data_IF_631443401234
#
_entry.id   IF_631443401234
#
_cell.length_a   1.000
_cell.length_b   1.000
_cell.length_c   1.000
_cell.angle_alpha   90.00
_cell.angle_beta   90.00
_cell.angle_gamma   90.00
#
_symmetry.space_group_name_H-M   'P 1'
#
loop_
_entity.id
_entity.type
_entity.pdbx_description
1 polymer ?
#
# COMPACT_ATOMS: atom_id res chain seq x y z
N UNK A 1 -22.82 31.77 -4.27
CA UNK A 1 -21.56 31.12 -4.24
C UNK A 1 -21.45 30.88 -4.98
N UNK A 2 -21.20 31.08 -6.56
CA UNK A 2 -21.06 30.85 -7.62
C UNK A 2 -20.01 31.18 -8.13
N UNK A 3 -19.19 30.16 -9.25
CA UNK A 3 -17.48 30.03 -9.73
C UNK A 3 -16.23 30.74 -8.78
N UNK A 4 -16.18 29.47 -7.81
CA UNK A 4 -14.65 29.45 -6.79
C UNK A 4 -14.62 28.38 -8.06
N UNK A 5 -13.12 28.96 -9.15
CA UNK A 5 -12.91 28.17 -10.42
C UNK A 5 -12.56 26.32 -10.00
N UNK A 6 -12.82 25.36 -10.55
CA UNK A 6 -12.56 23.95 -10.40
C UNK A 6 -10.67 24.03 -10.11
N UNK A 7 -10.44 23.53 -9.14
CA UNK A 7 -9.38 23.88 -8.52
C UNK A 7 -8.50 22.55 -9.03
N UNK A 8 -8.76 21.77 -10.32
CA UNK A 8 -8.28 20.22 -10.66
C UNK A 8 -7.97 19.43 -9.87
N UNK A 9 -7.45 18.92 -9.56
CA UNK A 9 -7.00 17.55 -8.88
C UNK A 9 -7.56 18.22 -7.35
N UNK A 10 -7.88 18.93 -6.74
CA UNK A 10 -8.25 19.35 -5.29
C UNK A 10 -9.59 19.25 -5.27
N UNK A 11 -10.23 19.37 -6.41
CA UNK A 11 -12.20 19.55 -6.09
C UNK A 11 -12.28 17.87 -6.69
N UNK A 12 -11.58 16.78 -7.19
CA UNK A 12 -11.68 15.53 -7.13
C UNK A 12 -10.21 14.93 -6.95
N UNK A 13 -10.11 13.53 -6.83
CA UNK A 13 -9.45 12.96 -6.79
C UNK A 13 -8.86 12.39 -8.10
N UNK A 14 -7.80 12.76 -8.55
CA UNK A 14 -7.38 12.53 -9.82
C UNK A 14 -6.32 11.08 -9.72
N UNK A 15 -5.77 10.37 -8.72
CA UNK A 15 -5.67 9.10 -9.11
C UNK A 15 -6.45 8.39 -9.81
N UNK A 16 -6.13 7.02 -10.12
CA UNK A 16 -7.31 6.08 -10.03
C UNK A 16 -7.47 4.55 -8.94
N UNK A 17 -8.83 4.97 -8.96
CA UNK A 17 -8.88 3.96 -7.66
C UNK A 17 -8.71 2.42 -7.79
N UNK A 18 -7.25 2.45 -7.09
CA UNK A 18 -6.69 1.16 -7.52
C UNK A 18 -7.41 -0.45 -6.69
N UNK A 19 -7.88 0.01 -5.82
CA UNK A 19 -9.32 -1.19 -5.39
C UNK A 19 -10.24 -1.43 -6.31
N UNK A 20 -10.78 -0.86 -6.74
CA UNK A 20 -12.20 -0.83 -8.00
C UNK A 20 -11.44 -1.59 -9.21
N UNK A 21 -9.90 -1.16 -9.70
CA UNK A 21 -9.36 -1.35 -10.98
C UNK A 21 -8.61 -3.27 -9.98
N UNK A 22 -8.50 -3.14 -9.67
CA UNK A 22 -8.01 -5.13 -8.52
C UNK A 22 -9.88 -5.86 -8.75
N UNK A 23 -10.56 -5.30 -7.70
CA UNK A 23 -11.62 -5.97 -8.16
C UNK A 23 -12.27 -6.27 -9.81
N UNK A 24 -11.71 -5.28 -10.53
CA UNK A 24 -12.54 -5.83 -12.26
C UNK A 24 -11.83 -6.17 -12.56
N UNK A 25 -10.82 -7.17 -11.82
CA UNK A 25 -9.47 -8.07 -12.29
C UNK A 25 -8.19 -7.36 -12.91
N UNK A 26 -8.37 -6.33 -13.35
CA UNK A 26 -7.38 -5.59 -14.02
C UNK A 26 -6.28 -5.70 -12.86
N UNK A 27 -4.98 -5.86 -14.00
CA UNK A 27 -3.67 -5.91 -13.18
C UNK A 27 -3.43 -3.98 -12.65
N UNK A 28 -2.66 -4.19 -11.65
CA UNK A 28 -2.82 -2.73 -10.65
C UNK A 28 -1.04 -2.69 -10.27
N UNK A 29 -0.46 -2.57 -11.29
CA UNK A 29 0.94 -2.01 -10.85
C UNK A 29 1.80 -1.29 -10.15
N UNK A 30 2.33 -1.30 -8.96
CA UNK A 30 3.43 -0.38 -8.33
C UNK A 30 4.53 -0.61 -7.92
N UNK A 31 5.45 0.44 -7.69
CA UNK A 31 6.37 0.61 -7.31
C UNK A 31 6.92 0.44 -5.50
N UNK A 32 7.91 -0.09 -5.18
CA UNK A 32 8.07 0.12 -3.88
C UNK A 32 8.84 1.65 -4.00
N UNK A 33 8.53 2.54 -2.95
CA UNK A 33 8.97 3.89 -2.89
C UNK A 33 10.44 3.81 -1.70
N UNK A 34 11.84 3.85 -1.82
CA UNK A 34 13.00 3.96 -0.75
C UNK A 34 13.29 5.11 -0.92
N UNK A 35 13.29 6.22 -1.92
CA UNK A 35 14.10 7.11 -2.32
C UNK A 35 12.60 8.43 -1.79
N UNK A 36 13.13 8.82 -0.57
CA UNK A 36 12.39 9.65 0.09
C UNK A 36 11.76 11.35 -1.18
N UNK A 37 11.72 11.35 -2.45
CA UNK A 37 11.89 12.67 -2.98
C UNK A 37 10.45 12.45 -3.77
N UNK A 38 9.54 14.05 -4.47
CA UNK A 38 8.76 13.77 -5.16
C UNK A 38 8.45 13.21 -6.40
N UNK A 39 9.37 13.59 -6.89
CA UNK A 39 10.28 13.56 -7.89
C UNK A 39 10.16 11.38 -8.38
N UNK A 40 10.23 10.88 -7.47
CA UNK A 40 10.15 9.70 -7.57
C UNK A 40 8.27 9.62 -8.01
N UNK A 41 7.58 10.22 -7.10
CA UNK A 41 6.05 9.92 -7.42
C UNK A 41 5.88 10.52 -9.15
N UNK A 42 6.48 11.34 -9.60
CA UNK A 42 6.34 12.07 -11.07
C UNK A 42 7.06 11.00 -12.02
N UNK A 43 8.02 10.13 -11.78
CA UNK A 43 8.76 9.52 -12.83
C UNK A 43 7.94 8.34 -12.73
N UNK A 44 7.35 7.86 -11.76
CA UNK A 44 6.67 6.36 -11.28
C UNK A 44 5.24 6.37 -12.16
N UNK A 45 4.44 7.50 -12.03
CA UNK A 45 3.34 8.05 -13.23
C UNK A 45 3.82 8.03 -14.60
N UNK A 46 4.68 8.77 -14.73
CA UNK A 46 5.24 8.69 -16.76
C UNK A 46 5.72 7.66 -17.12
N UNK A 47 6.28 6.57 -16.25
CA UNK A 47 6.57 5.23 -16.52
C UNK A 47 5.16 4.17 -16.60
N UNK A 48 4.04 4.54 -16.16
CA UNK A 48 2.99 4.11 -16.11
C UNK A 48 2.76 3.30 -15.13
N UNK A 49 2.70 3.24 -14.13
CA UNK A 49 2.55 2.82 -12.86
C UNK A 49 1.39 3.07 -12.14
N UNK A 50 0.60 2.89 -11.64
CA UNK A 50 -0.60 2.83 -10.97
C UNK A 50 -0.35 3.39 -9.68
N UNK A 51 0.38 2.81 -8.96
CA UNK A 51 0.43 3.71 -7.50
C UNK A 51 2.23 3.13 -7.01
N UNK A 52 2.39 4.03 -5.94
CA UNK A 52 3.81 3.99 -5.44
C UNK A 52 3.16 3.66 -3.77
N UNK A 53 4.07 2.48 -3.68
CA UNK A 53 3.96 2.30 -2.10
C UNK A 53 4.92 2.51 -1.76
N UNK A 54 5.26 3.63 -0.53
CA UNK A 54 5.67 4.28 0.33
C UNK A 54 6.53 3.32 1.37
N UNK A 55 7.76 2.72 1.54
CA UNK A 55 8.06 1.98 2.04
C UNK A 55 8.65 2.56 3.75
N UNK A 56 7.68 2.88 4.48
CA UNK A 56 7.74 3.76 5.77
C UNK A 56 8.45 2.48 7.56
N UNK A 57 8.42 1.62 6.41
CA UNK A 57 9.34 -0.07 7.44
C UNK A 57 10.62 -0.15 7.51
N UNK A 58 11.45 0.52 6.07
CA UNK A 58 12.90 0.37 6.16
C UNK A 58 13.51 1.39 5.34
N UNK A 59 12.43 2.54 5.53
CA UNK A 59 13.15 3.89 5.03
C UNK A 59 12.62 4.91 6.44
N UNK A 60 13.87 5.67 6.18
CA UNK A 60 13.43 7.04 7.07
C UNK A 60 12.33 7.97 6.19
N UNK A 61 11.27 8.34 6.38
CA UNK A 61 10.75 9.52 6.05
C UNK A 61 10.28 10.46 7.15
N UNK A 62 10.47 11.80 7.06
CA UNK A 62 9.81 12.70 7.54
C UNK A 62 8.27 12.68 7.25
N UNK A 63 7.62 13.69 8.20
CA UNK A 63 6.13 14.20 7.70
C UNK A 63 5.65 15.24 6.64
N UNK A 64 6.66 15.76 6.30
CA UNK A 64 6.65 16.66 5.23
C UNK A 64 6.60 16.39 3.89
N UNK A 65 8.14 15.26 4.03
CA UNK A 65 8.44 14.55 2.88
C UNK A 65 7.38 13.68 2.39
N UNK A 66 6.32 13.21 3.15
CA UNK A 66 5.26 12.10 2.82
C UNK A 66 4.18 13.00 2.36
N UNK A 67 4.11 14.30 2.99
CA UNK A 67 2.99 15.37 2.46
C UNK A 67 3.40 15.72 1.14
N UNK A 68 4.48 16.15 0.85
CA UNK A 68 5.00 16.87 -0.61
C UNK A 68 4.91 15.37 -1.75
N UNK A 69 5.31 14.46 -1.19
CA UNK A 69 4.79 13.06 -2.46
C UNK A 69 3.67 12.73 -2.29
N UNK A 70 3.01 12.87 -1.62
CA UNK A 70 1.60 12.67 -2.04
C UNK A 70 0.79 13.75 -2.85
N UNK A 71 0.94 14.49 -2.87
CA UNK A 71 0.69 15.50 -3.56
C UNK A 71 1.23 15.61 -4.72
N UNK A 72 2.61 15.35 -4.94
CA UNK A 72 2.97 15.17 -6.33
C UNK A 72 2.58 14.00 -7.30
N UNK A 73 2.17 13.14 -6.24
CA UNK A 73 1.14 11.85 -6.60
C UNK A 73 0.15 12.12 -7.35
N UNK A 74 -0.52 12.82 -6.44
CA UNK A 74 -2.10 13.74 -6.69
C UNK A 74 -2.59 14.10 -7.92
N UNK A 75 -0.98 14.90 -7.89
CA UNK A 75 -0.84 16.11 -9.14
C UNK A 75 -0.59 15.30 -10.48
N UNK A 76 0.10 14.12 -10.68
CA UNK A 76 0.38 12.99 -11.81
C UNK A 76 -0.92 12.01 -11.92
N UNK A 77 -1.46 12.05 -11.08
CA UNK A 77 -2.45 11.36 -11.29
C UNK A 77 -2.18 9.73 -10.47
N UNK A 78 -1.53 9.66 -9.78
CA UNK A 78 -0.47 8.30 -9.57
C UNK A 78 -1.63 8.19 -7.93
N UNK A 79 -1.86 6.34 -7.32
CA UNK A 79 -2.25 6.52 -6.22
C UNK A 79 -1.07 6.60 -5.48
N UNK A 80 -1.61 6.73 -3.68
CA UNK A 80 -0.04 6.27 -3.04
C UNK A 80 -1.00 5.45 -1.66
N UNK A 81 -0.24 4.20 -1.41
CA UNK A 81 0.06 3.46 -0.46
C UNK A 81 0.96 3.79 0.48
N UNK A 82 0.87 3.17 1.62
CA UNK A 82 2.10 2.59 2.12
C UNK A 82 2.46 1.65 3.44
N UNK A 83 3.51 1.04 3.16
CA UNK A 83 4.30 -0.19 4.32
C UNK A 83 4.06 0.82 5.51
N UNK A 84 3.38 0.76 6.84
CA UNK A 84 3.62 0.89 7.94
C UNK A 84 3.45 -0.30 9.34
N UNK A 85 4.74 0.54 9.58
CA UNK A 85 4.74 -1.01 10.66
C UNK A 85 4.01 0.01 12.26
N UNK A 86 3.90 1.40 12.36
CA UNK A 86 3.35 2.24 13.52
C UNK A 86 2.15 2.10 13.35
N UNK A 87 1.12 1.81 13.86
CA UNK A 87 0.07 2.26 13.73
C UNK A 87 -1.01 3.51 14.42
N UNK A 88 -0.02 4.09 14.97
CA UNK A 88 -0.21 5.79 15.44
C UNK A 88 0.13 6.23 14.22
N UNK A 89 1.12 6.41 13.02
CA UNK A 89 0.63 7.16 11.33
C UNK A 89 -0.28 6.87 10.57
N UNK A 90 -1.34 5.76 10.95
CA UNK A 90 -2.41 4.79 9.98
C UNK A 90 -3.30 6.12 9.72
N UNK A 91 -3.88 7.20 10.50
CA UNK A 91 -4.83 7.76 10.83
C UNK A 91 -4.18 8.87 10.08
N UNK A 92 -3.30 9.79 10.85
CA UNK A 92 -2.91 10.79 9.68
C UNK A 92 -2.49 10.46 8.33
N UNK A 93 -1.65 9.23 7.86
CA UNK A 93 -1.93 9.12 6.37
C UNK A 93 -3.03 9.13 5.45
N UNK A 94 -3.86 8.42 5.99
CA UNK A 94 -5.45 8.21 5.58
C UNK A 94 -5.84 9.87 5.19
N UNK A 95 -6.07 10.38 6.48
CA UNK A 95 -6.58 12.21 6.31
C UNK A 95 -6.01 13.08 5.49
N UNK A 96 -4.42 12.36 5.41
CA UNK A 96 -3.42 13.17 4.04
C UNK A 96 -3.88 12.70 2.44
N UNK A 97 -4.32 11.81 3.03
CA UNK A 97 -4.74 10.80 1.06
C UNK A 97 -3.97 9.79 0.86
N UNK A 98 -3.33 9.15 1.10
CA UNK A 98 -3.24 7.91 1.15
C UNK A 98 -3.77 6.53 1.25
N UNK A 99 -4.54 6.08 0.19
CA UNK A 99 -5.10 4.73 0.02
C UNK A 99 -5.47 3.45 0.31
N UNK A 100 -3.87 3.19 0.30
CA UNK A 100 -3.45 1.65 0.95
C UNK A 100 -2.58 1.66 2.26
N UNK A 101 -3.26 1.03 3.27
CA UNK A 101 -2.02 0.42 4.08
C UNK A 101 -1.76 -1.07 3.87
N UNK A 102 0.04 -1.02 4.04
CA UNK A 102 0.16 -2.42 3.94
C UNK A 102 1.36 -2.58 5.77
N UNK A 103 -0.20 -3.56 6.40
CA UNK A 103 1.14 -3.61 8.09
C UNK A 103 1.82 -5.01 7.79
N UNK A 104 3.02 -4.86 8.23
CA UNK A 104 4.12 -5.82 8.40
C UNK A 104 3.66 -6.29 9.54
N UNK A 105 4.52 -7.55 9.55
CA UNK A 105 4.50 -8.12 11.39
C UNK A 105 2.99 -8.52 12.12
N UNK A 106 2.02 -8.94 10.86
CA UNK A 106 0.82 -8.90 11.76
C UNK A 106 0.94 -10.69 12.96
N UNK A 107 0.67 -10.55 13.84
CA UNK A 107 0.58 -12.10 14.33
C UNK A 107 -0.63 -12.66 14.93
N UNK A 108 -1.69 -12.02 15.19
CA UNK A 108 -2.83 -12.36 15.15
C UNK A 108 -4.36 -11.74 14.92
N UNK A 109 -5.27 -12.28 15.30
CA UNK A 109 -6.66 -11.56 14.71
C UNK A 109 -6.70 -10.31 15.69
N UNK A 110 -6.50 -9.88 17.07
CA UNK A 110 -6.43 -8.95 17.51
C UNK A 110 -5.98 -7.87 16.65
N UNK A 111 -4.79 -8.07 16.40
CA UNK A 111 -4.20 -6.63 16.00
C UNK A 111 -4.98 -6.58 14.16
N UNK A 112 -5.48 -7.12 13.33
CA UNK A 112 -6.24 -6.74 12.51
C UNK A 112 -7.41 -5.94 12.86
N UNK A 113 -7.88 -6.84 13.68
CA UNK A 113 -9.32 -6.27 14.03
C UNK A 113 -9.27 -4.53 14.38
N UNK A 114 -7.80 -4.50 15.11
CA UNK A 114 -7.57 -3.06 15.60
C UNK A 114 -7.06 -2.09 14.00
N UNK A 115 -6.44 -2.82 13.36
CA UNK A 115 -6.06 -2.61 12.07
C UNK A 115 -7.46 -1.89 11.02
N UNK A 116 -8.59 -2.89 11.42
CA UNK A 116 -9.72 -2.22 10.42
C UNK A 116 -10.56 -1.28 11.77
N UNK A 117 -10.79 -1.26 12.70
CA UNK A 117 -11.10 -0.09 13.62
C UNK A 117 -10.07 1.18 12.98
N UNK A 118 -9.34 1.67 12.77
CA UNK A 118 -8.37 2.49 12.32
C UNK A 118 -8.41 3.10 10.93
N UNK A 119 -8.61 2.09 10.37
CA UNK A 119 -8.46 2.64 8.98
C UNK A 119 -9.61 2.59 7.91
N UNK A 120 -11.47 1.80 8.52
CA UNK A 120 -12.49 1.65 8.31
C UNK A 120 -13.46 2.68 9.10
N UNK A 121 -14.48 2.92 8.33
CA UNK A 121 -15.45 4.15 8.97
C UNK A 121 -16.21 3.14 9.21
N UNK A 122 -17.62 3.37 10.40
CA UNK A 122 -18.79 2.50 10.68
C UNK A 122 -19.52 2.28 9.66
N UNK A 123 -20.18 1.16 9.34
CA UNK A 123 -20.13 0.28 10.85
C UNK A 123 -18.93 -0.78 10.59
N UNK A 124 -18.13 -0.87 10.01
CA UNK A 124 -16.74 -1.87 9.94
C UNK A 124 -15.79 -1.78 10.53
N UNK A 125 -15.42 -0.19 11.05
CA UNK A 125 -14.84 -0.04 11.68
C UNK A 125 -15.10 1.41 12.73
N UNK A 126 -14.31 1.76 12.96
CA UNK A 126 -14.19 3.59 14.21
C UNK A 126 -13.62 4.20 13.82
N UNK A 127 -12.83 4.51 12.38
CA UNK A 127 -11.83 5.47 12.09
C UNK A 127 -12.24 6.97 12.74
N UNK A 128 -11.23 7.49 12.98
CA UNK A 128 -11.47 8.82 13.33
C UNK A 128 -11.93 10.13 11.67
N UNK A 129 -12.35 10.81 12.66
CA UNK A 129 -13.01 11.90 11.45
C UNK A 129 -12.43 13.19 12.06
N UNK A 130 -12.18 13.83 10.89
CA UNK A 130 -11.81 15.01 10.63
C UNK A 130 -12.19 16.07 9.59
N UNK A 131 -13.15 17.24 10.01
CA UNK A 131 -13.80 17.89 9.16
C UNK A 131 -12.48 18.70 7.87
N UNK A 132 -11.39 18.80 8.68
CA UNK A 132 -10.78 19.90 7.98
C UNK A 132 -9.40 19.19 7.39
N UNK A 133 -9.29 17.31 6.94
CA UNK A 133 -8.71 16.73 6.70
C UNK A 133 -8.22 16.52 5.35
N UNK A 134 -7.64 17.15 4.41
CA UNK A 134 -6.74 16.95 3.21
C UNK A 134 -7.49 15.68 2.52
N UNK A 135 -7.63 14.58 2.54
CA UNK A 135 -8.60 13.86 2.27
C UNK A 135 -10.13 13.97 2.00
N UNK A 136 -10.19 14.75 2.79
CA UNK A 136 -11.95 15.37 2.99
C UNK A 136 -11.96 16.91 2.31
N UNK A 137 -10.79 17.26 1.14
CA UNK A 137 -10.42 18.26 0.47
C UNK A 137 -10.88 20.15 1.55
N UNK A 138 -9.96 19.71 2.63
CA UNK A 138 -10.58 20.91 3.87
C UNK A 138 -11.87 21.50 4.18
N UNK A 139 -13.11 20.34 3.98
CA UNK A 139 -13.80 20.79 4.51
C UNK A 139 -15.18 20.73 3.09
N UNK A 140 -14.63 20.96 1.96
CA UNK A 140 -15.47 21.29 0.63
C UNK A 140 -16.17 19.79 0.46
N UNK A 141 -15.61 18.62 1.06
CA UNK A 141 -16.48 17.57 0.19
C UNK A 141 -17.54 17.06 1.88
N UNK A 142 -18.90 16.79 1.39
CA UNK A 142 -19.66 16.35 2.52
C UNK A 142 -18.99 15.43 2.92
N UNK A 143 -19.62 14.89 3.96
CA UNK A 143 -19.06 14.02 5.52
C UNK A 143 -19.37 12.52 4.52
N UNK A 144 -20.40 12.50 3.49
CA UNK A 144 -21.09 11.30 3.68
C UNK A 144 -20.19 10.87 2.06
N UNK A 145 -20.33 11.81 1.21
CA UNK A 145 -19.15 11.73 -0.29
C UNK A 145 -17.61 11.43 0.65
N UNK A 146 -17.41 11.52 1.26
CA UNK A 146 -15.97 11.22 1.99
C UNK A 146 -15.89 10.26 2.41
N UNK A 147 -17.00 9.43 3.22
CA UNK A 147 -17.38 8.73 3.75
C UNK A 147 -17.22 7.65 2.46
N UNK A 148 -17.93 7.59 1.75
CA UNK A 148 -18.06 6.75 0.59
C UNK A 148 -17.24 6.63 -0.16
N UNK A 149 -16.52 7.64 -0.84
CA UNK A 149 -15.23 7.66 -1.50
C UNK A 149 -13.75 6.78 -0.63
N UNK A 150 -14.14 7.24 0.58
CA UNK A 150 -12.84 6.59 1.59
C UNK A 150 -13.33 4.60 1.83
N UNK A 151 -14.83 3.97 2.09
CA UNK A 151 -15.16 3.37 1.72
C UNK A 151 -14.76 2.40 0.32
N UNK A 152 -14.74 3.11 -0.68
CA UNK A 152 -14.45 2.73 -1.65
C UNK A 152 -13.52 2.68 -2.49
N UNK A 153 -12.27 3.02 -1.85
CA UNK A 153 -11.13 3.39 -2.24
C UNK A 153 -10.19 2.56 -1.09
N UNK A 154 -10.17 2.60 0.31
CA UNK A 154 -9.09 3.06 1.47
C UNK A 154 -9.20 1.10 1.26
N UNK A 155 -7.78 0.19 0.93
CA UNK A 155 -7.91 -0.42 1.40
C UNK A 155 -6.85 -1.38 2.47
N UNK A 156 -7.11 -1.68 3.40
CA UNK A 156 -6.57 -3.02 4.36
C UNK A 156 -5.26 -4.01 3.52
N UNK A 157 -3.90 -4.09 3.99
CA UNK A 157 -3.73 -5.41 3.61
C UNK A 157 -2.25 -5.81 4.48
N UNK A 158 -2.65 -7.00 5.01
CA UNK A 158 -1.97 -7.07 6.33
C UNK A 158 -0.13 -8.34 5.56
N UNK A 159 0.14 -8.33 6.47
CA UNK A 159 1.60 -9.34 5.95
C UNK A 159 2.22 -10.63 7.01
N UNK A 160 1.32 -11.51 6.47
CA UNK A 160 1.90 -12.92 7.25
C UNK A 160 3.07 -13.05 6.66
N UNK A 161 4.02 -13.17 8.16
CA UNK A 161 5.67 -13.90 7.81
C UNK A 161 6.67 -13.80 8.84
N UNK A 162 5.68 -14.02 9.97
CA UNK A 162 6.69 -14.60 11.27
C UNK A 162 5.96 -15.23 11.69
N UNK A 163 6.84 -16.27 12.20
CA UNK A 163 6.14 -17.56 12.79
C UNK A 163 4.45 -17.66 13.31
N UNK A 164 4.54 -16.48 14.40
CA UNK A 164 3.15 -16.41 15.31
C UNK A 164 2.06 -16.16 13.90
N UNK A 165 2.38 -15.17 12.81
CA UNK A 165 1.52 -14.96 11.76
C UNK A 165 1.05 -16.11 11.02
N UNK A 166 2.04 -17.09 11.00
CA UNK A 166 1.71 -18.40 9.75
C UNK A 166 0.91 -19.11 11.10
N UNK A 167 1.30 -19.44 12.26
CA UNK A 167 0.46 -20.43 12.78
C UNK A 167 -0.97 -19.77 13.10
N UNK A 168 -1.34 -18.40 13.20
CA UNK A 168 -2.51 -17.94 13.24
C UNK A 168 -3.52 -18.00 12.28
N UNK A 169 -2.59 -17.66 11.20
CA UNK A 169 -3.33 -17.36 9.72
C UNK A 169 -5.16 -17.50 9.37
N UNK A 170 -5.72 -18.20 9.67
CA UNK A 170 -6.71 -18.82 10.00
C UNK A 170 -7.81 -17.69 10.78
N UNK A 171 -7.41 -17.11 11.71
CA UNK A 171 -7.93 -16.31 12.61
C UNK A 171 -7.83 -14.95 12.30
N UNK A 172 -6.44 -14.86 11.72
CA UNK A 172 -6.20 -13.59 10.85
C UNK A 172 -7.12 -13.47 9.88
N UNK A 173 -6.63 -14.26 8.54
CA UNK A 173 -7.62 -14.02 7.43
C UNK A 173 -9.65 -13.75 7.72
N UNK A 174 -9.96 -14.50 8.22
CA UNK A 174 -11.14 -14.61 8.98
C UNK A 174 -11.51 -12.84 9.19
N UNK A 175 -10.81 -12.07 9.61
CA UNK A 175 -11.49 -10.54 10.45
C UNK A 175 -12.11 -10.27 8.83
N UNK A 176 -13.45 -9.67 9.43
CA UNK A 176 -14.15 -8.89 8.38
C UNK A 176 -13.38 -7.56 8.29
N UNK A 177 -13.36 -6.97 7.12
CA UNK A 177 -12.82 -5.97 6.56
C UNK A 177 -11.34 -5.71 6.24
N UNK A 178 -10.45 -6.99 6.22
CA UNK A 178 -9.42 -6.71 5.67
C UNK A 178 -9.68 -7.20 4.19
N UNK A 179 -8.83 -6.68 3.02
CA UNK A 179 -8.97 -6.53 2.03
C UNK A 179 -8.19 -7.48 1.30
N UNK A 180 -6.68 -7.15 1.74
CA UNK A 180 -5.74 -7.91 1.29
C UNK A 180 -4.61 -8.40 2.08
N UNK A 181 -4.06 -9.64 1.77
CA UNK A 181 -2.76 -10.54 2.18
C UNK A 181 -1.60 -10.36 1.57
N UNK A 182 0.05 -9.85 1.78
CA UNK A 182 0.32 -9.95 1.85
C UNK A 182 1.78 -11.01 2.20
N UNK A 183 2.60 -11.94 1.46
CA UNK A 183 3.91 -12.73 2.15
C UNK A 183 5.19 -11.92 1.96
N UNK A 184 6.16 -12.05 3.14
CA UNK A 184 7.31 -10.95 3.09
C UNK A 184 8.40 -12.76 2.72
N UNK A 185 8.84 -13.21 1.89
CA UNK A 185 9.51 -14.64 1.37
C UNK A 185 10.92 -14.32 2.46
N UNK A 186 11.25 -13.81 2.25
CA UNK A 186 12.54 -13.27 3.36
C UNK A 186 12.70 -13.53 4.71
N UNK A 187 11.29 -13.05 5.13
CA UNK A 187 10.90 -13.00 6.70
C UNK A 187 10.31 -14.29 7.04
N UNK A 188 9.03 -14.77 5.94
CA UNK A 188 9.30 -16.12 5.80
C UNK A 188 10.59 -17.42 6.22
N UNK A 189 11.58 -17.03 5.19
CA UNK A 189 12.68 -18.11 4.87
C UNK A 189 13.29 -18.03 6.78
N UNK A 190 13.01 -16.60 7.31
CA UNK A 190 13.76 -16.42 8.49
C UNK A 190 13.02 -17.30 9.61
N UNK A 191 11.56 -16.95 9.36
CA UNK A 191 10.55 -17.88 10.34
C UNK A 191 11.15 -19.09 10.85
N UNK A 192 11.19 -19.32 9.28
CA UNK A 192 12.00 -21.52 9.07
C UNK A 192 12.65 -21.64 9.34
N UNK A 193 13.95 -20.80 9.89
CA UNK A 193 15.20 -20.89 10.18
C UNK A 193 16.18 -21.10 8.61
N UNK A 194 15.53 -20.83 7.64
CA UNK A 194 16.27 -21.22 6.20
C UNK A 194 16.60 -19.03 5.56
N UNK A 195 17.23 -18.74 6.60
CA UNK A 195 17.31 -17.13 5.90
C UNK A 195 18.08 -16.93 4.62
N UNK A 196 17.50 -16.21 3.91
CA UNK A 196 17.99 -16.06 2.38
C UNK A 196 17.08 -17.31 1.64
N UNK A 197 16.95 -18.34 1.85
CA UNK A 197 16.05 -19.50 0.90
C UNK A 197 15.12 -18.94 0.74
N UNK A 198 14.51 -18.03 -0.32
CA UNK A 198 13.07 -17.71 -0.26
C UNK A 198 12.94 -18.57 -1.48
N UNK A 199 13.31 -19.73 -1.60
CA UNK A 199 12.76 -20.54 -2.72
C UNK A 199 13.08 -22.04 -2.32
N UNK A 200 13.12 -22.01 -1.33
CA UNK A 200 13.12 -23.07 -0.31
C UNK A 200 11.59 -23.90 -0.59
N UNK A 201 11.30 -25.41 -0.53
CA UNK A 201 10.54 -26.19 -0.68
C UNK A 201 9.45 -25.84 0.88
N UNK A 202 9.83 -25.26 2.25
CA UNK A 202 8.97 -24.87 2.82
C UNK A 202 8.73 -23.85 2.98
N UNK A 203 9.37 -22.55 2.66
CA UNK A 203 8.99 -21.66 2.13
C UNK A 203 7.71 -21.27 1.16
N UNK A 204 7.94 -22.28 -0.08
CA UNK A 204 6.78 -21.97 -0.98
C UNK A 204 5.99 -22.78 -0.35
N UNK A 205 5.87 -24.01 0.57
CA UNK A 205 4.80 -24.50 1.07
C UNK A 205 4.11 -23.55 2.12
N UNK A 206 4.23 -22.73 2.61
CA UNK A 206 3.88 -20.96 3.53
C UNK A 206 3.24 -20.31 2.61
N UNK A 207 3.75 -20.18 1.76
CA UNK A 207 3.09 -19.24 0.63
C UNK A 207 1.98 -19.64 -0.04
N UNK A 208 2.17 -20.80 -0.34
CA UNK A 208 0.53 -21.52 -0.71
C UNK A 208 -0.42 -21.92 -0.14
N UNK A 209 0.17 -22.34 1.50
CA UNK A 209 -0.57 -22.39 2.65
C UNK A 209 -1.45 -21.12 2.59
N UNK A 210 -0.88 -20.45 2.66
CA UNK A 210 -1.42 -18.40 3.43
C UNK A 210 -1.91 -18.42 1.88
N UNK A 211 -1.79 -18.36 0.85
CA UNK A 211 -3.21 -18.35 -0.69
C UNK A 211 -4.50 -19.18 -0.10
N UNK A 212 -3.84 -20.54 0.03
CA UNK A 212 -5.44 -21.08 -0.19
C UNK A 212 -6.31 -20.66 1.17
N UNK A 213 -5.46 -20.32 2.51
CA UNK A 213 -6.09 -19.65 3.33
C UNK A 213 -6.99 -18.58 3.14
N UNK A 214 -6.63 -17.68 2.39
CA UNK A 214 -6.98 -16.54 1.53
C UNK A 214 -8.27 -16.77 0.91
N UNK A 215 -7.81 -17.27 -0.01
CA UNK A 215 -8.90 -17.91 -0.76
C UNK A 215 -10.10 -18.41 -0.07
N UNK A 216 -10.12 -19.19 0.77
CA UNK A 216 -11.32 -19.53 1.81
C UNK A 216 -11.38 -18.51 2.26
N UNK A 217 -11.35 -17.61 2.40
CA UNK A 217 -11.86 -16.14 3.48
C UNK A 217 -12.45 -14.71 2.22
N UNK A 218 -11.78 -15.46 1.43
CA UNK A 218 -12.48 -13.94 -0.01
C UNK A 218 -11.63 -13.05 0.32
N UNK A 219 -10.57 -13.31 0.95
CA UNK A 219 -8.64 -12.13 1.08
C UNK A 219 -8.24 -12.27 -0.34
N UNK A 220 -7.85 -11.25 -0.87
CA UNK A 220 -6.99 -11.15 -1.89
C UNK A 220 -5.39 -11.49 -2.16
N UNK A 221 -4.70 -11.68 -2.95
CA UNK A 221 -3.37 -11.47 -2.69
C UNK A 221 -2.91 -11.43 -3.76
N UNK A 222 -1.41 -10.59 -3.93
CA UNK A 222 -0.58 -10.43 -5.18
C UNK A 222 -0.58 -11.27 -5.92
N UNK A 223 -1.07 -11.40 -7.44
CA UNK A 223 -0.92 -12.28 -8.61
C UNK A 223 -2.19 -13.09 -8.10
N UNK A 224 -3.04 -13.20 -6.80
CA UNK A 224 -4.68 -13.19 -6.86
C UNK A 224 -5.85 -12.06 -6.65
N UNK A 225 -5.57 -11.59 -7.52
CA UNK A 225 -6.65 -10.39 -7.42
C UNK A 225 -6.41 -8.95 -6.53
N UNK A 226 -5.12 -9.23 -5.86
CA UNK A 226 -4.75 -7.83 -5.14
C UNK A 226 -3.76 -6.96 -6.04
N UNK A 227 -3.26 -5.89 -5.57
CA UNK A 227 -2.32 -4.82 -6.29
C UNK A 227 -1.13 -5.22 -6.33
N UNK A 228 -0.34 -5.62 -7.28
CA UNK A 228 1.09 -5.67 -7.65
C UNK A 228 2.27 -4.82 -7.33
N UNK A 229 3.53 -5.20 -6.57
CA UNK A 229 4.59 -4.91 -6.72
C UNK A 229 5.39 -5.65 -7.45
N UNK A 230 5.75 -4.78 -8.40
CA UNK A 230 6.76 -4.79 -9.08
C UNK A 230 8.21 -4.88 -9.85
N UNK A 231 8.72 -3.86 -8.87
CA UNK A 231 10.15 -3.22 -8.66
C UNK A 231 9.83 -2.09 -7.22
N UNK A 232 11.44 -2.15 -7.09
CA UNK A 232 11.91 -1.12 -5.94
C UNK A 232 12.77 -0.28 -6.50
N UNK A 233 12.25 1.46 -6.47
CA UNK A 233 12.89 2.52 -7.17
C UNK A 233 14.43 2.25 -7.14
N UNK A 234 14.89 2.09 -5.90
CA UNK A 234 16.65 1.85 -5.82
C UNK A 234 17.11 1.18 -6.44
N UNK A 235 16.61 0.20 -6.87
CA UNK A 235 16.58 -1.11 -7.88
C UNK A 235 17.10 -0.88 -9.11
N UNK A 236 16.30 -0.44 -9.46
CA UNK A 236 15.71 0.28 -10.74
C UNK A 236 17.01 1.55 -11.48
N UNK A 237 17.20 2.54 -10.14
CA UNK A 237 17.98 3.68 -10.28
C UNK A 237 19.59 2.84 -10.56
N UNK A 238 19.64 2.18 -9.31
CA UNK A 238 21.28 1.40 -9.57
C UNK A 238 21.60 0.38 -10.93
N UNK A 239 20.22 -0.16 -11.65
CA UNK A 239 20.90 -0.91 -13.07
C UNK A 239 20.79 0.52 -13.83
N UNK A 240 19.74 1.27 -14.07
CA UNK A 240 20.11 2.30 -15.12
C UNK A 240 21.61 2.80 -15.12
N UNK A 241 21.94 2.97 -14.25
CA UNK A 241 22.84 4.00 -13.82
C UNK A 241 24.70 3.18 -14.23
N UNK A 242 24.55 1.63 -13.84
CA UNK A 242 25.43 0.34 -13.86
C UNK A 242 25.38 0.21 -15.55
N UNK A 243 23.93 0.07 -16.12
CA UNK A 243 24.48 0.04 -17.45
C UNK A 243 24.91 1.19 -18.64
N UNK A 244 25.00 2.00 -17.92
CA UNK A 244 25.22 3.32 -18.62
C UNK A 244 26.79 3.09 -18.23
N UNK A 245 27.32 2.81 -17.23
CA UNK A 245 28.82 2.64 -16.93
C UNK A 245 29.39 1.68 -17.29
N UNK A 246 28.73 0.61 -17.75
CA UNK A 246 29.07 -0.79 -18.47
C UNK A 246 29.17 -0.16 -19.99
N UNK A 247 28.64 0.05 -20.59
CA UNK A 247 28.21 0.91 -22.48
C UNK A 247 29.36 1.72 -21.93
N UNK A 248 29.35 2.96 -21.32
CA UNK A 248 30.84 3.73 -21.42
C UNK A 248 32.16 2.64 -21.68
N UNK A 249 32.35 1.80 -20.84
CA UNK A 249 33.36 1.14 -20.74
C UNK A 249 33.74 0.40 -21.45
N UNK A 250 33.08 0.18 -22.49
CA UNK A 250 33.07 -0.77 -23.81
C UNK A 250 33.20 -0.04 -24.71
N UNK A 251 33.56 1.14 -24.89
CA UNK A 251 33.56 2.21 -25.82
C UNK A 251 35.09 2.46 -25.79
N UNK A 252 35.88 2.40 -24.61
CA UNK A 252 37.61 2.33 -24.22
C UNK A 252 38.13 1.37 -24.48
#
# INVERSE_FOLDING_TARGET
MENIGKFGCLDRRCHKNIKAMAASGQDVLGIYVGIPTPYIAELAALAGFDYIMMDMEHNIYNPETICDMVRAADACGIAVAARIAQTSLMLPALDFGIVGMKVPHVHNAEQVKELVRISKFSPVGRRGYSGGARAQRYSRMSIHDFKKEADDEVFLMVMIEDKEGIENMEEILAVPGLDYVAIGPGDVSQALNRFGEIHHPDVLSVIDKVHKTADKYGVKYPGGGAPLIIADDRGLVLEAMSEKVREFRKRV
#
